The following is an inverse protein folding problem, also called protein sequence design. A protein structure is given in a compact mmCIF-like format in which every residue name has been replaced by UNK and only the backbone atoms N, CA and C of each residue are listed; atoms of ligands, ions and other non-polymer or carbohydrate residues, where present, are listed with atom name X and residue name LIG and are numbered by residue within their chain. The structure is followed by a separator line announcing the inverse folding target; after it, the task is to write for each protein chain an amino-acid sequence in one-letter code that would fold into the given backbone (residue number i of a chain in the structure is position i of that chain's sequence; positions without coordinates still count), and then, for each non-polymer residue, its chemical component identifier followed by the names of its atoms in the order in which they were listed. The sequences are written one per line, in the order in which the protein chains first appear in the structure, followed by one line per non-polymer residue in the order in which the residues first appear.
data_IF_934878705521
#
_entry.id   IF_934878705521
#
_cell.length_a   1.000
_cell.length_b   1.000
_cell.length_c   1.000
_cell.angle_alpha   90.00
_cell.angle_beta   90.00
_cell.angle_gamma   90.00
#
_symmetry.space_group_name_H-M   'P 1'
#
loop_
_entity.id
_entity.type
_entity.pdbx_description
1 polymer ?
#
# COMPACT_ATOMS: atom_id res chain seq x y z
N UNK A 1 -13.62 -15.17 5.32
CA UNK A 1 -13.71 -14.61 4.52
C UNK A 1 -14.59 -14.24 3.43
N UNK A 2 -14.98 -12.85 2.77
CA UNK A 2 -15.81 -13.13 1.77
C UNK A 2 -15.38 -13.09 0.50
N UNK A 3 -16.72 -13.30 -0.31
CA UNK A 3 -16.27 -13.99 -2.02
C UNK A 3 -16.43 -12.53 -2.69
N UNK A 4 -15.87 -12.23 -3.81
CA UNK A 4 -16.06 -11.12 -4.79
C UNK A 4 -15.53 -12.04 -6.09
N UNK A 5 -16.74 -12.19 -6.69
CA UNK A 5 -16.58 -12.87 -8.75
C UNK A 5 -16.21 -11.32 -9.45
N UNK A 6 -15.10 -11.47 -9.69
CA UNK A 6 -14.97 -10.46 -10.69
C UNK A 6 -14.17 -11.04 -12.32
N UNK A 7 -14.62 -9.59 -13.31
CA UNK A 7 -14.47 -10.70 -14.81
C UNK A 7 -13.06 -9.73 -15.06
N UNK A 8 -11.80 -10.58 -15.57
CA UNK A 8 -11.11 -10.16 -15.91
C UNK A 8 -10.57 -10.34 -16.98
N UNK A 9 -9.77 -9.62 -18.15
CA UNK A 9 -9.73 -9.93 -19.54
C UNK A 9 -8.63 -10.48 -19.77
N UNK A 10 -8.27 -11.45 -20.63
CA UNK A 10 -7.79 -12.82 -20.62
C UNK A 10 -6.12 -11.77 -20.80
N UNK A 11 -5.83 -10.73 -21.35
CA UNK A 11 -4.52 -9.98 -21.08
C UNK A 11 -4.08 -10.53 -19.19
N UNK A 12 -4.89 -9.28 -18.85
CA UNK A 12 -4.81 -9.97 -17.23
C UNK A 12 -4.40 -10.58 -16.13
N UNK A 13 -5.52 -11.35 -16.61
CA UNK A 13 -5.53 -13.00 -16.50
C UNK A 13 -3.67 -13.76 -16.57
N UNK A 14 -3.50 -13.49 -17.80
CA UNK A 14 -1.94 -14.14 -18.11
C UNK A 14 -1.34 -13.50 -17.76
N UNK A 15 -1.24 -11.78 -17.03
CA UNK A 15 -0.14 -11.34 -16.20
C UNK A 15 0.02 -11.42 -14.07
N UNK A 16 -1.72 -11.56 -14.22
CA UNK A 16 -1.47 -12.79 -12.87
C UNK A 16 -0.71 -14.03 -12.66
N UNK A 17 -0.39 -14.53 -13.70
CA UNK A 17 -0.31 -15.99 -14.06
C UNK A 17 1.06 -15.35 -14.24
N UNK A 18 1.93 -14.71 -14.42
CA UNK A 18 3.24 -14.85 -15.00
C UNK A 18 3.62 -14.45 -13.57
N UNK A 19 2.95 -13.49 -12.63
CA UNK A 19 3.60 -13.12 -11.11
C UNK A 19 3.38 -14.69 -10.59
N UNK A 20 2.19 -15.17 -10.54
CA UNK A 20 2.52 -16.39 -9.67
C UNK A 20 3.26 -17.49 -10.41
N UNK A 21 3.62 -17.74 -11.53
CA UNK A 21 4.81 -18.74 -12.27
C UNK A 21 6.32 -18.12 -11.61
N UNK A 22 6.42 -17.00 -11.66
CA UNK A 22 7.66 -16.08 -11.43
C UNK A 22 8.03 -16.24 -9.61
N UNK A 23 7.42 -16.93 -8.49
CA UNK A 23 7.11 -17.03 -7.58
C UNK A 23 6.61 -15.67 -6.45
N UNK A 24 6.49 -14.19 -7.28
CA UNK A 24 6.56 -13.13 -6.57
C UNK A 24 5.15 -13.23 -5.75
N UNK A 25 3.97 -13.95 -5.95
CA UNK A 25 2.78 -14.27 -5.33
C UNK A 25 2.52 -15.96 -5.58
N UNK A 26 2.43 -16.71 -4.14
CA UNK A 26 1.67 -17.72 -4.25
C UNK A 26 0.51 -18.32 -4.56
N UNK A 27 0.09 -17.34 -4.92
CA UNK A 27 -1.66 -17.45 -5.74
C UNK A 27 -2.09 -16.34 -6.48
N UNK A 28 -2.75 -16.84 -7.29
CA UNK A 28 -3.70 -15.31 -7.84
C UNK A 28 -4.29 -14.60 -6.74
N UNK A 29 -4.77 -14.80 -6.40
CA UNK A 29 -6.32 -14.19 -4.79
C UNK A 29 -5.11 -13.65 -4.09
N UNK A 30 -3.70 -13.82 -3.81
CA UNK A 30 -2.69 -13.21 -2.61
C UNK A 30 -2.68 -11.94 -3.91
N UNK A 31 -2.36 -12.11 -5.13
CA UNK A 31 -1.47 -10.85 -6.20
C UNK A 31 -2.86 -10.16 -6.00
N UNK A 32 -4.25 -11.04 -6.41
CA UNK A 32 -5.66 -9.61 -6.35
C UNK A 32 -5.66 -8.70 -4.74
N UNK A 33 -5.48 -9.70 -3.86
CA UNK A 33 -5.64 -8.84 -2.55
C UNK A 33 -4.34 -8.20 -2.27
N UNK A 34 -2.97 -8.17 -2.39
CA UNK A 34 -1.81 -7.18 -2.57
C UNK A 34 -2.51 -6.04 -3.53
N UNK A 35 -3.03 -6.15 -4.47
CA UNK A 35 -3.57 -5.21 -5.55
C UNK A 35 -4.33 -4.30 -4.60
N UNK A 36 -5.47 -4.78 -4.15
CA UNK A 36 -6.37 -4.32 -3.75
C UNK A 36 -5.70 -3.43 -2.47
N UNK A 37 -4.87 -3.93 -1.47
CA UNK A 37 -4.30 -3.06 -0.42
C UNK A 37 -3.39 -1.98 -1.33
N UNK A 38 -2.19 -2.07 -2.27
CA UNK A 38 -1.90 -0.97 -2.82
C UNK A 38 -2.86 0.19 -3.61
N UNK A 39 -3.58 -0.23 -4.06
CA UNK A 39 -4.38 0.73 -4.26
C UNK A 39 -5.48 1.40 -3.56
N UNK A 40 -5.46 0.85 -2.49
CA UNK A 40 -5.37 1.60 -0.67
C UNK A 40 -4.94 2.65 -0.11
N UNK A 41 -3.50 2.08 -0.07
CA UNK A 41 -2.54 2.62 -0.09
C UNK A 41 -2.14 4.40 -0.72
N UNK A 42 -2.82 3.60 -1.83
CA UNK A 42 -2.52 5.02 -3.07
C UNK A 42 -3.46 6.30 -2.69
N UNK A 43 -4.30 5.90 -2.61
CA UNK A 43 -5.76 6.68 -2.46
C UNK A 43 -5.24 7.29 -0.62
N UNK A 44 -5.18 6.87 0.12
CA UNK A 44 -4.65 7.00 1.50
C UNK A 44 -3.42 8.27 1.10
N UNK A 45 -2.64 8.19 0.16
CA UNK A 45 -1.36 8.57 0.06
C UNK A 45 -1.95 10.10 -0.90
N UNK A 46 -3.03 10.00 -1.73
CA UNK A 46 -3.26 11.39 -2.78
C UNK A 46 -4.19 11.91 -1.64
N UNK A 47 -5.15 11.54 -0.32
CA UNK A 47 -5.85 12.40 0.38
C UNK A 47 -4.79 13.17 1.32
N UNK A 48 -3.27 12.49 2.01
CA UNK A 48 -2.62 12.77 2.36
C UNK A 48 -1.76 14.05 1.66
N UNK A 49 -1.39 13.98 0.24
CA UNK A 49 -1.00 15.08 -0.48
C UNK A 49 -1.81 16.31 -0.16
N UNK A 50 -3.07 15.69 -0.80
CA UNK A 50 -4.15 17.08 -0.97
C UNK A 50 -4.25 17.97 0.78
N UNK A 51 -3.80 17.05 1.83
CA UNK A 51 -4.22 17.58 3.06
C UNK A 51 -3.05 18.82 3.55
N UNK A 52 -1.66 18.16 2.86
CA UNK A 52 -0.23 18.71 2.94
C UNK A 52 -0.81 19.99 2.07
N UNK A 53 -1.29 20.22 0.80
CA UNK A 53 -0.98 20.87 0.13
C UNK A 53 -2.17 22.03 0.68
N UNK A 54 -3.39 21.68 1.14
CA UNK A 54 -4.25 22.59 2.08
C UNK A 54 -3.67 23.31 3.28
N UNK A 55 -2.78 22.28 4.11
CA UNK A 55 -2.06 23.04 4.93
C UNK A 55 -0.78 24.11 4.82
N UNK A 56 -0.30 24.04 3.02
CA UNK A 56 0.98 24.30 2.90
C UNK A 56 2.04 23.98 3.00
N UNK A 57 2.11 22.64 3.69
CA UNK A 57 3.18 21.81 4.01
C UNK A 57 4.46 21.20 2.68
N UNK A 58 5.13 21.58 3.14
CA UNK A 58 6.00 21.14 1.90
C UNK A 58 6.61 19.63 2.33
N UNK A 59 6.99 19.09 0.89
CA UNK A 59 7.24 17.46 0.71
C UNK A 59 8.33 17.26 1.74
N UNK A 60 9.02 18.58 2.22
CA UNK A 60 10.23 18.05 3.08
C UNK A 60 9.67 18.15 4.48
N UNK A 61 8.88 19.01 4.58
CA UNK A 61 8.12 18.97 6.28
C UNK A 61 7.70 17.89 6.34
N UNK A 62 6.82 17.29 5.63
CA UNK A 62 5.82 15.89 5.26
C UNK A 62 6.88 14.79 5.83
N UNK A 63 8.08 14.82 5.21
CA UNK A 63 8.89 13.71 5.24
C UNK A 63 9.77 14.25 6.78
N UNK A 64 9.74 15.07 7.26
CA UNK A 64 10.38 15.32 8.73
C UNK A 64 9.47 14.95 9.40
N UNK A 65 8.30 15.10 9.60
CA UNK A 65 7.43 14.55 10.37
C UNK A 65 7.19 13.23 10.09
N UNK A 66 6.68 12.63 9.30
CA UNK A 66 6.98 10.94 9.00
C UNK A 66 8.08 10.47 9.71
N UNK A 67 9.52 10.86 10.05
CA UNK A 67 10.61 10.42 10.36
C UNK A 67 10.39 10.42 11.94
N UNK A 68 10.32 11.39 12.19
CA UNK A 68 9.74 11.56 13.82
C UNK A 68 8.70 10.75 14.30
N UNK A 69 7.96 10.32 13.76
CA UNK A 69 6.46 9.58 13.82
C UNK A 69 6.99 8.22 13.84
N UNK A 70 8.07 7.58 12.77
CA UNK A 70 8.54 6.99 12.80
C UNK A 70 9.71 5.94 13.94
N UNK A 71 10.19 7.15 14.42
CA UNK A 71 11.10 7.46 15.46
C UNK A 71 10.44 6.97 16.76
N UNK A 72 9.28 7.80 17.13
CA UNK A 72 8.16 7.49 18.39
C UNK A 72 7.44 6.09 18.05
N UNK A 73 6.74 5.45 17.12
CA UNK A 73 6.54 4.24 16.69
C UNK A 73 7.28 3.34 17.25
N UNK A 74 8.57 3.56 17.08
CA UNK A 74 9.55 2.49 17.43
C UNK A 74 9.76 2.75 18.47
N UNK A 75 10.59 3.55 19.23
CA UNK A 75 10.48 3.45 20.30
C UNK A 75 9.05 3.18 21.52
N UNK A 76 8.31 3.68 20.92
CA UNK A 76 6.93 2.76 21.79
C UNK A 76 7.05 1.22 21.53
N UNK A 77 6.98 0.75 20.49
CA UNK A 77 7.03 -0.73 20.13
C UNK A 77 8.22 -1.24 20.27
N UNK A 78 9.40 -0.70 20.66
CA UNK A 78 10.48 -1.74 20.67
C UNK A 78 11.61 -1.14 22.31
N UNK A 79 11.46 -0.04 22.67
CA UNK A 79 11.87 0.20 24.14
C UNK A 79 11.00 0.34 25.55
N UNK A 80 9.99 -0.73 25.22
CA UNK A 80 9.18 -1.10 26.01
C UNK A 80 9.22 -2.62 26.26
N UNK A 81 10.51 -3.00 26.00
CA UNK A 81 10.93 -4.78 26.75
C UNK A 81 12.81 -4.23 27.15
#
# INVERSE_FOLDING_TARGET
METVQVRLTKSQIESIDRLVKKGIYSSRGEAVRDAVRRLELMISLLELQEMAKKKGITKKELLDELAKIGDELYSQKFAST
#
